data_IF_570253163502
#
_entry.id   IF_570253163502
#
_cell.length_a   1.000
_cell.length_b   1.000
_cell.length_c   1.000
_cell.angle_alpha   90.00
_cell.angle_beta   90.00
_cell.angle_gamma   90.00
#
_symmetry.space_group_name_H-M   'P 1'
#
loop_
_entity.id
_entity.type
_entity.pdbx_description
1 polymer ?
#
# COMPACT_ATOMS: atom_id res chain seq x y z
N UNK A 1 17.41 5.86 22.30
CA UNK A 1 16.25 6.45 23.40
C UNK A 1 16.11 7.57 23.15
N UNK A 2 16.85 8.97 22.81
CA UNK A 2 16.64 9.75 22.38
C UNK A 2 15.83 10.09 21.22
N UNK A 3 16.16 9.24 19.99
CA UNK A 3 14.94 9.09 18.63
C UNK A 3 13.64 8.66 19.08
N UNK A 4 13.53 7.62 19.46
CA UNK A 4 12.54 6.91 19.74
C UNK A 4 11.47 7.70 21.01
N UNK A 5 12.08 8.66 21.76
CA UNK A 5 11.12 9.37 22.66
C UNK A 5 10.54 10.68 21.67
N UNK A 6 11.32 11.08 20.75
CA UNK A 6 10.81 12.19 19.48
C UNK A 6 10.16 11.80 18.82
N UNK A 7 10.21 10.62 18.59
CA UNK A 7 8.84 9.43 17.76
C UNK A 7 7.59 9.70 18.86
N UNK A 8 7.69 9.04 19.17
CA UNK A 8 6.80 9.12 20.70
C UNK A 8 5.46 10.11 20.95
N UNK A 9 6.86 11.21 20.86
CA UNK A 9 6.06 12.71 21.00
C UNK A 9 5.11 13.19 19.84
N UNK A 10 5.93 13.09 18.84
CA UNK A 10 5.37 13.49 17.30
C UNK A 10 3.85 12.46 17.14
N UNK A 11 4.40 11.35 17.35
CA UNK A 11 3.08 10.09 16.62
C UNK A 11 1.95 11.10 18.04
N UNK A 12 1.87 10.80 19.21
CA UNK A 12 1.38 11.47 20.23
C UNK A 12 0.50 12.70 19.53
N UNK A 13 1.43 13.71 19.19
CA UNK A 13 0.76 14.84 18.59
C UNK A 13 -0.19 14.87 17.67
N UNK A 14 0.07 13.99 16.74
CA UNK A 14 -0.71 13.70 15.82
C UNK A 14 -2.13 13.08 15.97
N UNK A 15 -2.03 12.42 17.24
CA UNK A 15 -2.91 11.62 17.52
C UNK A 15 -4.12 12.55 18.34
N UNK A 16 -3.45 13.27 18.96
CA UNK A 16 -4.55 14.52 19.56
C UNK A 16 -5.10 15.34 18.85
N UNK A 17 -4.17 15.76 17.29
CA UNK A 17 -4.39 16.49 16.21
C UNK A 17 -5.58 16.23 15.77
N UNK A 18 -5.47 14.70 15.33
CA UNK A 18 -6.84 13.81 14.11
C UNK A 18 -7.86 13.76 14.92
N UNK A 19 -8.08 13.44 16.67
CA UNK A 19 -9.06 13.30 17.03
C UNK A 19 -9.56 14.74 17.73
N UNK A 20 -8.78 15.63 17.48
CA UNK A 20 -9.38 17.12 17.53
C UNK A 20 -9.70 17.49 16.40
N UNK A 21 -9.60 17.19 15.45
CA UNK A 21 -9.98 17.58 14.08
C UNK A 21 -11.62 16.46 13.92
N UNK A 22 -11.89 15.96 14.04
CA UNK A 22 -13.35 14.61 15.07
C UNK A 22 -13.93 15.33 15.52
N UNK A 23 -13.71 16.22 16.72
CA UNK A 23 -14.57 16.92 17.99
C UNK A 23 -15.42 18.04 17.34
N UNK A 24 -14.09 18.72 16.20
CA UNK A 24 -14.57 20.27 15.55
C UNK A 24 -15.64 20.03 14.56
N UNK A 25 -15.83 19.12 13.86
CA UNK A 25 -16.15 18.79 12.56
C UNK A 25 -18.00 17.83 13.03
N UNK A 26 -17.48 17.38 13.96
CA UNK A 26 -18.57 16.25 14.69
C UNK A 26 -18.86 15.01 14.54
N UNK A 27 -19.15 13.86 15.14
CA UNK A 27 -18.44 12.63 15.09
C UNK A 27 -19.72 11.94 13.89
N UNK A 28 -20.56 12.47 13.11
CA UNK A 28 -21.55 12.17 12.12
C UNK A 28 -20.96 12.35 11.00
N UNK A 29 -19.73 13.48 10.88
CA UNK A 29 -18.74 13.50 9.53
C UNK A 29 -18.23 12.36 9.23
N UNK A 30 -18.40 11.69 8.05
CA UNK A 30 -17.94 10.36 7.45
C UNK A 30 -16.85 10.35 6.53
N UNK A 31 -16.85 11.91 5.87
CA UNK A 31 -15.82 12.21 4.89
C UNK A 31 -16.18 13.38 4.41
N UNK A 32 -14.93 14.48 4.16
CA UNK A 32 -15.07 16.10 3.44
C UNK A 32 -14.72 15.64 2.12
N UNK A 33 -15.65 15.63 1.09
CA UNK A 33 -14.75 16.16 -0.43
C UNK A 33 -13.65 17.19 -0.62
N UNK A 34 -12.82 17.04 -1.72
CA UNK A 34 -11.88 17.98 -1.36
C UNK A 34 -11.21 17.16 -3.37
N UNK A 35 -10.75 18.42 -3.91
CA UNK A 35 -10.31 18.64 -5.26
C UNK A 35 -8.56 18.43 -5.11
N UNK A 36 -8.17 17.83 -5.75
CA UNK A 36 -6.51 18.05 -5.76
C UNK A 36 -5.67 17.58 -6.86
N UNK A 37 -4.67 17.51 -6.86
CA UNK A 37 -3.73 17.36 -8.36
C UNK A 37 -4.28 15.57 -8.67
N UNK A 38 -4.50 14.64 -7.74
CA UNK A 38 -5.07 13.29 -7.80
C UNK A 38 -6.18 13.12 -8.45
N UNK A 39 -7.17 14.31 -8.21
CA UNK A 39 -8.77 13.98 -8.48
C UNK A 39 -9.66 14.75 -7.44
N UNK A 40 -10.93 14.55 -7.28
CA UNK A 40 -11.74 14.72 -6.34
C UNK A 40 -11.71 13.76 -5.61
N UNK A 41 -11.32 13.62 -4.44
CA UNK A 41 -11.57 12.50 -3.19
C UNK A 41 -12.36 13.04 -2.16
N UNK A 42 -13.31 11.98 -1.52
CA UNK A 42 -13.80 11.66 -0.33
C UNK A 42 -12.90 11.16 0.68
N UNK A 43 -12.38 11.87 1.89
CA UNK A 43 -11.34 11.46 2.93
C UNK A 43 -11.42 11.49 4.36
N UNK A 44 -11.41 10.54 4.72
CA UNK A 44 -11.54 10.87 6.16
C UNK A 44 -11.09 11.71 6.90
N UNK A 45 -12.06 12.66 7.70
CA UNK A 45 -11.50 13.74 8.53
C UNK A 45 -10.17 13.62 9.52
N UNK A 46 -10.12 12.29 10.02
CA UNK A 46 -9.28 11.93 10.69
C UNK A 46 -7.76 11.56 10.18
N UNK A 47 -7.84 11.39 9.05
CA UNK A 47 -6.46 11.11 8.29
C UNK A 47 -5.92 11.89 8.37
N UNK A 48 -4.73 12.31 8.86
CA UNK A 48 -3.20 13.33 8.84
C UNK A 48 -2.19 12.78 7.84
N UNK A 49 -1.94 11.83 7.04
CA UNK A 49 -1.22 11.21 5.88
C UNK A 49 -2.26 11.52 4.50
N UNK A 50 -2.84 10.67 3.94
CA UNK A 50 -3.15 11.03 2.72
C UNK A 50 -4.35 11.63 2.73
N UNK A 51 -5.03 11.81 3.48
CA UNK A 51 -6.50 12.68 3.50
C UNK A 51 -6.17 14.07 3.66
N UNK A 52 -5.00 14.49 4.47
CA UNK A 52 -4.80 15.89 4.75
C UNK A 52 -3.81 16.51 3.38
N UNK A 53 -3.00 15.32 2.92
CA UNK A 53 -2.10 16.04 1.88
C UNK A 53 -2.81 16.15 0.56
N UNK A 54 -4.00 15.59 0.30
CA UNK A 54 -5.03 15.46 -0.53
C UNK A 54 -5.68 16.96 -0.39
N UNK A 55 -5.93 17.01 0.66
CA UNK A 55 -6.73 18.66 1.28
C UNK A 55 -5.72 19.81 0.83
N UNK A 56 -4.24 19.68 0.65
CA UNK A 56 -3.25 20.19 0.52
C UNK A 56 -2.54 20.68 -0.78
N UNK A 57 -3.48 19.90 -1.67
CA UNK A 57 -3.01 19.81 -3.21
C UNK A 57 -2.86 18.53 -4.13
N UNK A 58 -1.87 17.74 -3.13
CA UNK A 58 -2.04 16.02 -3.75
C UNK A 58 -1.01 15.36 -2.92
N UNK A 59 -1.09 13.84 -3.30
CA UNK A 59 -0.25 13.05 -2.69
C UNK A 59 0.22 12.21 -3.37
N UNK A 60 1.88 11.51 -3.53
CA UNK A 60 2.20 10.76 -4.34
C UNK A 60 2.50 11.09 -5.75
N UNK A 61 2.64 12.49 -5.86
CA UNK A 61 2.28 12.59 -7.57
C UNK A 61 4.07 12.43 -8.24
N UNK A 62 4.90 12.57 -7.54
CA UNK A 62 6.17 11.91 -8.19
C UNK A 62 6.01 10.70 -7.86
N UNK A 63 5.62 9.31 -7.29
CA UNK A 63 5.52 8.30 -7.53
C UNK A 63 4.38 8.04 -8.74
N UNK A 64 3.31 8.71 -8.74
CA UNK A 64 2.17 8.79 -9.87
C UNK A 64 2.83 9.31 -11.28
N UNK A 65 3.57 9.85 -11.15
CA UNK A 65 4.57 10.11 -12.68
C UNK A 65 5.67 9.28 -12.81
N UNK A 66 6.12 8.89 -11.92
CA UNK A 66 7.30 7.29 -12.18
C UNK A 66 6.31 6.53 -12.61
N UNK A 67 5.84 5.88 -12.22
CA UNK A 67 4.64 4.63 -12.34
C UNK A 67 4.03 4.60 -13.79
N UNK A 68 3.26 6.30 -14.06
CA UNK A 68 3.11 6.29 -15.02
C UNK A 68 3.95 6.19 -16.60
N UNK A 69 4.79 6.11 -16.44
CA UNK A 69 6.07 5.35 -17.40
C UNK A 69 6.00 4.02 -18.14
N UNK A 70 5.35 3.72 -16.94
CA UNK A 70 5.29 2.30 -17.44
C UNK A 70 3.75 1.62 -18.10
N UNK A 71 2.77 2.96 -18.08
CA UNK A 71 1.76 2.58 -18.85
C UNK A 71 1.34 3.04 -20.39
N UNK A 72 0.37 3.19 -20.53
CA UNK A 72 0.02 3.29 -22.08
C UNK A 72 -1.66 2.99 -21.83
N UNK A 73 -2.71 3.41 -23.12
CA UNK A 73 -3.76 3.35 -23.41
C UNK A 73 -4.71 1.85 -22.99
N UNK A 74 -3.23 0.49 -23.32
CA UNK A 74 -3.98 -0.59 -23.78
C UNK A 74 -3.21 -1.59 -22.35
N UNK A 75 -2.42 -0.61 -21.26
CA UNK A 75 -2.33 -1.18 -20.58
C UNK A 75 -3.14 -1.58 -19.05
N UNK A 76 -2.66 -3.22 -18.75
CA UNK A 76 -3.40 -3.65 -17.41
C UNK A 76 -2.64 -3.20 -16.10
N UNK A 77 -3.62 -2.71 -15.03
CA UNK A 77 -3.23 -2.48 -14.03
C UNK A 77 -3.68 -3.51 -12.21
N UNK A 78 -2.67 -3.76 -11.72
CA UNK A 78 -3.14 -4.59 -10.28
C UNK A 78 -2.79 -3.30 -9.43
N UNK A 79 -3.49 -3.24 -8.83
CA UNK A 79 -2.93 -2.67 -6.81
C UNK A 79 -3.84 -3.08 -5.95
N UNK A 80 -2.70 -3.77 -4.82
CA UNK A 80 -2.76 -4.13 -3.34
C UNK A 80 -2.61 -3.97 -2.36
N UNK A 81 -3.63 -2.87 -1.90
CA UNK A 81 -3.40 -1.94 -0.84
C UNK A 81 -3.67 -0.43 -1.57
N UNK A 82 -5.29 -0.72 -2.50
CA UNK A 82 -5.28 0.20 -2.92
C UNK A 82 -5.52 1.93 -1.88
N UNK A 83 -6.22 1.59 -1.07
CA UNK A 83 -6.52 2.74 0.08
C UNK A 83 -7.85 3.19 -0.57
N UNK A 84 -8.18 4.56 -0.24
CA UNK A 84 -8.74 5.66 -1.11
C UNK A 84 -8.70 5.71 -2.14
N UNK A 85 -7.61 4.94 -3.07
CA UNK A 85 -7.09 5.01 -4.68
C UNK A 85 -6.97 6.32 -4.87
N UNK A 86 -5.90 6.57 -3.94
CA UNK A 86 -4.62 8.20 -4.32
C UNK A 86 -4.04 7.91 -5.42
N UNK A 87 -3.17 6.86 -5.97
CA UNK A 87 -2.87 6.39 -6.71
C UNK A 87 -3.61 5.56 -8.10
N UNK A 88 -4.48 5.08 -7.31
CA UNK A 88 -5.30 4.06 -8.09
C UNK A 88 -5.97 5.28 -9.52
N UNK A 89 -6.46 6.27 -8.91
CA UNK A 89 -7.33 6.93 -10.20
C UNK A 89 -6.60 8.06 -10.68
N UNK A 90 -5.65 8.40 -10.79
CA UNK A 90 -4.88 9.15 -11.62
C UNK A 90 -4.04 8.02 -12.40
N UNK A 91 -3.87 7.04 -12.41
CA UNK A 91 -3.09 5.99 -13.26
C UNK A 91 -4.13 4.92 -13.75
N UNK A 92 -5.20 5.09 -13.45
CA UNK A 92 -6.59 4.31 -14.16
C UNK A 92 -6.82 5.02 -15.73
N UNK A 93 -6.45 6.70 -15.68
CA UNK A 93 -6.14 7.72 -16.74
C UNK A 93 -5.63 7.39 -17.83
N UNK A 94 -4.47 6.27 -17.21
CA UNK A 94 -3.64 6.06 -18.42
C UNK A 94 -3.37 4.68 -18.77
N UNK A 95 -4.60 3.89 -18.30
CA UNK A 95 -4.58 2.39 -18.79
C UNK A 95 -6.11 1.87 -19.09
N UNK A 96 -6.00 0.19 -19.86
CA UNK A 96 -7.24 -0.01 -20.18
C UNK A 96 -7.61 -0.47 -19.04
N UNK A 97 -6.91 -1.05 -18.20
CA UNK A 97 -7.78 -1.58 -16.71
C UNK A 97 -6.99 -1.83 -15.33
N UNK A 98 -7.69 -1.53 -14.98
CA UNK A 98 -7.36 -1.48 -13.11
C UNK A 98 -7.80 -2.33 -12.28
N UNK A 99 -7.13 -2.99 -11.59
CA UNK A 99 -7.62 -3.71 -10.68
C UNK A 99 -7.44 -3.29 -9.16
N UNK A 100 -8.07 -3.04 -8.17
CA UNK A 100 -7.86 -2.25 -6.80
C UNK A 100 -8.41 -3.40 -5.66
N UNK A 101 -7.27 -3.80 -4.85
CA UNK A 101 -7.77 -4.54 -3.81
C UNK A 101 -7.73 -3.64 -2.48
N UNK A 102 -8.36 -3.66 -1.88
CA UNK A 102 -8.44 -2.61 -0.54
C UNK A 102 -9.05 -3.63 0.54
N UNK A 103 -8.35 -3.92 1.71
CA UNK A 103 -8.74 -5.09 3.11
C UNK A 103 -9.70 -4.33 3.83
N UNK A 104 -9.35 -2.79 4.35
CA UNK A 104 -9.97 -1.99 4.96
C UNK A 104 -11.46 -1.32 4.56
N UNK A 105 -12.96 -1.92 4.88
CA UNK A 105 -13.89 -2.07 4.94
C UNK A 105 -14.23 -0.49 4.66
N UNK A 106 -13.84 0.20 5.43
CA UNK A 106 -14.14 1.89 5.55
C UNK A 106 -13.39 2.67 4.85
N UNK A 107 -12.22 2.06 4.67
CA UNK A 107 -11.29 3.00 3.10
C UNK A 107 -11.85 2.41 1.90
N UNK A 108 -12.34 1.28 1.64
CA UNK A 108 -12.81 0.22 0.64
C UNK A 108 -14.43 1.37 0.01
N UNK A 109 -14.80 1.63 0.99
CA UNK A 109 -16.19 2.78 0.49
C UNK A 109 -16.14 3.66 0.43
N UNK A 110 -14.83 4.24 0.88
CA UNK A 110 -14.52 5.84 0.01
C UNK A 110 -13.57 5.55 -1.26
N UNK A 111 -12.98 4.39 -1.53
CA UNK A 111 -12.54 4.16 -2.45
C UNK A 111 -13.62 4.27 -3.57
N UNK A 112 -14.79 3.32 -3.94
CA UNK A 112 -15.59 3.32 -4.36
C UNK A 112 -16.44 4.24 -4.32
N UNK A 113 -16.68 4.91 -3.79
CA UNK A 113 -17.05 6.64 -4.01
C UNK A 113 -16.31 7.57 -4.87
N UNK A 114 -14.71 7.64 -4.20
CA UNK A 114 -14.31 8.25 -4.88
C UNK A 114 -13.93 7.83 -6.22
N UNK A 115 -13.83 6.75 -7.00
CA UNK A 115 -13.93 5.91 -8.52
C UNK A 115 -14.95 6.83 -9.06
N UNK A 116 -16.24 6.97 -8.09
CA UNK A 116 -17.89 7.38 -8.90
C UNK A 116 -17.49 8.93 -8.93
N UNK A 117 -17.06 9.52 -8.25
CA UNK A 117 -16.33 10.95 -8.17
C UNK A 117 -15.59 11.39 -9.28
N UNK A 118 -14.76 10.31 -9.96
CA UNK A 118 -13.55 10.36 -11.12
C UNK A 118 -14.10 10.14 -12.20
N UNK A 119 -15.30 9.15 -12.19
CA UNK A 119 -16.05 8.45 -13.69
C UNK A 119 -14.77 7.52 -14.31
N UNK A 120 -13.76 7.19 -13.30
CA UNK A 120 -13.16 5.69 -13.73
C UNK A 120 -13.47 4.21 -13.69
N UNK A 121 -14.35 4.25 -15.32
CA UNK A 121 -15.23 3.15 -14.86
C UNK A 121 -14.48 2.02 -15.41
N UNK A 122 -13.13 2.26 -15.76
CA UNK A 122 -12.18 1.32 -15.98
C UNK A 122 -11.67 0.50 -14.82
N UNK A 123 -11.78 0.94 -13.35
CA UNK A 123 -11.50 0.51 -12.40
C UNK A 123 -12.47 -0.65 -11.39
N UNK A 124 -11.87 -2.08 -11.44
CA UNK A 124 -12.51 -2.97 -10.62
C UNK A 124 -12.07 -2.75 -9.39
N UNK A 125 -12.89 -3.26 -8.33
CA UNK A 125 -12.60 -2.81 -7.03
C UNK A 125 -13.01 -4.15 -6.06
N UNK A 126 -12.20 -4.53 -5.33
CA UNK A 126 -12.44 -5.74 -4.31
C UNK A 126 -11.97 -5.20 -3.31
N UNK A 127 -13.52 -5.78 -2.37
CA UNK A 127 -12.99 -5.53 -0.66
C UNK A 127 -12.49 -6.60 0.12
N UNK A 128 -10.85 -7.08 -0.28
CA UNK A 128 -10.44 -8.14 0.36
C UNK A 128 -9.02 -7.79 1.01
N UNK A 129 -8.07 -8.38 2.02
CA UNK A 129 -6.86 -8.47 2.01
C UNK A 129 -6.07 -9.93 1.51
N UNK A 130 -5.32 -9.50 1.23
CA UNK A 130 -4.29 -10.46 -0.02
C UNK A 130 -3.74 -11.17 1.11
N UNK A 131 -3.28 -12.82 1.03
CA UNK A 131 -2.75 -13.56 1.34
C UNK A 131 -2.41 -14.97 0.37
N UNK A 132 -1.51 -15.59 1.29
CA UNK A 132 -1.03 -16.79 0.72
C UNK A 132 -2.19 -18.27 0.23
N UNK A 133 -3.50 -17.95 1.60
CA UNK A 133 -4.48 -18.55 1.27
C UNK A 133 -5.76 -17.88 1.85
N UNK A 134 -7.18 -18.69 2.01
CA UNK A 134 -8.33 -18.24 2.19
C UNK A 134 -8.13 -18.16 3.76
N UNK A 135 -8.27 -16.93 4.06
CA UNK A 135 -8.28 -17.12 6.01
C UNK A 135 -9.40 -15.98 6.85
N UNK A 136 -9.70 -15.89 7.27
CA UNK A 136 -10.04 -14.64 8.49
C UNK A 136 -8.91 -14.50 8.97
N UNK A 137 -8.30 -13.05 8.54
CA UNK A 137 -7.28 -11.65 8.91
C UNK A 137 -7.54 -11.22 10.19
N UNK A 138 -6.91 -11.13 11.06
CA UNK A 138 -7.07 -9.88 12.36
C UNK A 138 -5.97 -8.83 11.31
N UNK A 139 -7.02 -7.64 11.74
CA UNK A 139 -6.53 -6.54 10.64
C UNK A 139 -6.70 -5.00 11.73
N UNK A 140 -5.70 -4.55 11.72
CA UNK A 140 -5.16 -3.50 12.31
C UNK A 140 -6.10 -2.00 12.15
N UNK A 141 -7.04 -1.39 12.16
CA UNK A 141 -7.81 0.14 11.41
C UNK A 141 -6.95 0.92 12.28
N UNK A 142 -6.14 1.74 11.59
CA UNK A 142 -5.43 2.95 12.01
C UNK A 142 -6.18 4.23 11.71
N UNK A 143 -6.07 5.39 12.42
CA UNK A 143 -7.25 5.92 11.78
C UNK A 143 -6.29 7.29 11.61
N UNK A 144 -5.31 7.29 12.41
CA UNK A 144 -4.30 8.82 12.36
C UNK A 144 -3.68 8.86 10.69
N UNK A 145 -3.27 7.72 10.18
CA UNK A 145 -2.83 7.15 8.61
C UNK A 145 -3.43 5.69 8.51
N UNK A 146 -4.58 6.32 7.67
CA UNK A 146 -5.23 5.23 7.32
C UNK A 146 -4.93 3.95 5.77
N UNK A 147 -3.77 4.60 5.50
CA UNK A 147 -2.94 3.60 4.90
C UNK A 147 -2.22 2.73 5.61
N UNK A 148 -1.54 2.97 7.07
CA UNK A 148 -1.34 1.92 7.76
C UNK A 148 -1.67 1.50 8.48
N UNK A 149 -2.76 0.75 7.74
CA UNK A 149 -3.81 -0.39 8.26
C UNK A 149 -3.05 -1.26 8.00
N UNK A 150 -2.75 -2.75 8.65
CA UNK A 150 -2.25 -3.41 7.90
C UNK A 150 -3.27 -4.97 9.11
N UNK A 151 -2.60 -6.17 8.20
CA UNK A 151 -2.10 -7.41 9.76
C UNK A 151 -2.06 -6.76 11.23
N UNK A 152 -2.95 -7.54 11.98
CA UNK A 152 -2.19 -7.54 13.06
C UNK A 152 -0.86 -7.97 13.25
N UNK A 153 0.02 -7.03 13.95
CA UNK A 153 1.63 -7.30 13.85
C UNK A 153 1.85 -8.57 15.19
N UNK A 154 2.99 -9.30 14.27
CA UNK A 154 3.68 -9.94 15.09
C UNK A 154 3.73 -9.71 16.52
N UNK A 155 4.96 -8.88 16.30
CA UNK A 155 5.37 -7.97 17.56
C UNK A 155 4.77 -6.15 17.94
N UNK A 156 4.28 -6.52 18.24
CA UNK A 156 3.94 -4.87 18.92
C UNK A 156 4.41 -3.89 19.60
N UNK A 157 4.57 -2.72 18.70
CA UNK A 157 5.21 -1.49 19.22
C UNK A 157 4.51 -0.28 19.30
N UNK A 158 5.04 0.74 19.67
CA UNK A 158 4.12 1.85 19.86
C UNK A 158 4.00 2.61 18.74
N UNK A 159 4.85 2.54 17.80
CA UNK A 159 4.55 2.88 16.31
C UNK A 159 2.45 2.28 15.32
N UNK A 160 2.61 1.18 16.02
CA UNK A 160 1.46 0.66 15.37
C UNK A 160 0.23 0.60 16.43
N UNK A 161 0.49 1.27 17.74
CA UNK A 161 -0.34 1.32 18.57
C UNK A 161 -0.63 2.83 18.78
N UNK A 162 -0.16 3.66 18.55
CA UNK A 162 -0.28 5.24 19.12
C UNK A 162 -1.26 5.81 18.59
N UNK A 163 -2.17 5.08 17.72
CA UNK A 163 -3.45 6.14 17.67
C UNK A 163 -5.13 5.12 17.88
N UNK A 164 -4.47 4.06 18.89
CA UNK A 164 -5.24 2.84 19.34
C UNK A 164 -6.19 2.86 18.05
N UNK A 165 -5.82 1.66 17.44
CA UNK A 165 -6.20 1.17 15.79
C UNK A 165 -7.20 0.01 16.46
N UNK A 166 -8.43 0.02 15.77
CA UNK A 166 -9.44 -1.51 15.77
C UNK A 166 -9.00 -1.98 15.03
N UNK A 167 -8.97 -3.40 15.89
CA UNK A 167 -9.06 -4.74 15.46
C UNK A 167 -10.35 -5.35 14.76
N UNK A 168 -10.00 -5.50 13.72
CA UNK A 168 -11.50 -5.86 13.01
C UNK A 168 -10.75 -7.43 12.53
N UNK A 169 -11.93 -8.58 11.91
CA UNK A 169 -11.33 -9.59 10.91
C UNK A 169 -12.16 -8.84 9.19
N UNK A 170 -11.19 -9.75 8.14
CA UNK A 170 -11.03 -9.39 7.41
C UNK A 170 -11.40 -10.57 6.51
N UNK A 171 -11.68 -11.13 5.41
CA UNK A 171 -11.70 -11.87 4.49
C UNK A 171 -10.55 -11.95 3.86
N UNK A 172 -9.17 -12.89 3.39
CA UNK A 172 -8.24 -12.87 3.08
C UNK A 172 -7.99 -13.71 1.97
N UNK A 173 -7.47 -13.79 0.57
CA UNK A 173 -7.24 -14.71 -0.15
C UNK A 173 -6.58 -14.78 -0.74
N UNK A 174 -5.71 -15.82 -1.60
CA UNK A 174 -4.91 -15.92 -2.64
C UNK A 174 -5.59 -14.89 -3.69
N UNK A 175 -5.09 -14.23 -4.16
CA UNK A 175 -4.91 -13.17 -5.52
C UNK A 175 -5.34 -14.56 -7.02
N UNK A 176 -4.40 -15.65 -6.89
CA UNK A 176 -4.72 -15.89 -8.02
C UNK A 176 -5.82 -17.04 -7.75
N UNK A 177 -6.44 -17.21 -6.76
CA UNK A 177 -7.39 -17.81 -6.45
C UNK A 177 -9.06 -17.11 -6.77
N UNK A 178 -8.65 -15.79 -6.32
CA UNK A 178 -9.82 -14.94 -5.83
C UNK A 178 -10.13 -14.42 -7.42
N UNK A 179 -8.82 -13.64 -7.58
CA UNK A 179 -9.17 -13.00 -9.34
C UNK A 179 -8.59 -13.71 -10.79
N UNK A 180 -8.23 -15.02 -10.37
CA UNK A 180 -7.74 -15.44 -11.85
C UNK A 180 -6.57 -15.21 -11.76
N UNK A 181 -6.22 -15.63 -12.21
CA UNK A 181 -4.37 -15.55 -12.94
C UNK A 181 -4.58 -14.80 -14.48
N UNK A 182 -3.68 -13.46 -14.34
CA UNK A 182 -3.97 -12.99 -15.16
C UNK A 182 -2.48 -11.85 -15.53
N UNK A 183 -2.22 -11.72 -16.63
CA UNK A 183 -0.94 -11.06 -17.04
C UNK A 183 -1.10 -9.30 -16.39
N UNK A 184 -0.37 -8.87 -15.99
CA UNK A 184 -0.69 -7.17 -15.42
C UNK A 184 0.91 -6.95 -16.23
N UNK A 185 0.97 -5.25 -16.71
CA UNK A 185 2.22 -4.24 -17.09
C UNK A 185 2.55 -4.16 -15.54
N UNK A 186 1.88 -3.78 -14.73
CA UNK A 186 1.96 -3.12 -13.59
C UNK A 186 1.86 -3.79 -12.30
N UNK A 187 1.89 -4.11 -11.69
CA UNK A 187 1.72 -4.96 -10.21
C UNK A 187 2.29 -3.49 -9.43
N UNK A 188 1.56 -3.23 -8.44
CA UNK A 188 1.75 -2.17 -7.21
C UNK A 188 0.99 -2.93 -5.60
N UNK A 189 1.94 -3.10 -4.48
CA UNK A 189 1.89 -3.61 -3.64
C UNK A 189 2.13 -3.07 -2.47
N UNK A 190 1.66 -2.22 -1.69
CA UNK A 190 2.03 -1.62 -0.47
C UNK A 190 0.57 -2.13 0.67
N UNK A 191 1.31 -2.80 1.84
CA UNK A 191 -0.09 -3.26 2.27
C UNK A 191 0.60 -3.77 3.87
N UNK A 192 1.45 -2.56 4.13
CA UNK A 192 1.90 -2.33 5.56
C UNK A 192 2.20 -3.72 6.45
N UNK A 193 3.50 -4.66 5.48
CA UNK A 193 3.69 -5.77 5.96
C UNK A 193 3.47 -7.41 5.53
N UNK A 194 2.18 -7.28 4.76
CA UNK A 194 1.61 -8.15 4.42
C UNK A 194 2.24 -8.78 3.26
N UNK A 195 3.45 -8.14 2.39
CA UNK A 195 3.88 -8.18 1.23
C UNK A 195 3.97 -9.67 0.35
N UNK A 196 5.07 -10.30 1.62
CA UNK A 196 5.28 -11.30 1.39
C UNK A 196 4.15 -12.49 1.55
N UNK A 197 3.17 -12.79 2.32
CA UNK A 197 2.07 -13.25 2.00
C UNK A 197 0.91 -13.16 0.51
N UNK A 198 0.99 -11.79 0.22
CA UNK A 198 0.43 -11.74 -0.90
C UNK A 198 1.25 -12.14 -2.35
N UNK A 199 2.55 -11.87 -2.05
CA UNK A 199 3.16 -12.30 -3.44
C UNK A 199 3.21 -13.82 -3.60
N UNK A 200 3.23 -14.38 -2.61
CA UNK A 200 3.00 -15.96 -2.55
C UNK A 200 1.64 -16.71 -2.62
N UNK A 201 0.59 -15.99 -2.55
CA UNK A 201 -0.73 -15.93 -3.04
C UNK A 201 -1.19 -15.59 -4.36
N UNK A 202 -0.28 -14.81 -5.68
CA UNK A 202 -0.17 -14.56 -6.54
C UNK A 202 1.25 -14.75 -7.66
N UNK A 203 1.72 -16.22 -7.16
CA UNK A 203 2.60 -16.45 -7.76
C UNK A 203 3.01 -16.56 -9.34
N UNK A 204 1.46 -16.60 -9.52
CA UNK A 204 1.59 -17.42 -11.19
C UNK A 204 0.95 -16.53 -11.77
N UNK A 205 0.26 -15.57 -11.19
CA UNK A 205 0.08 -13.84 -12.02
C UNK A 205 1.29 -13.15 -11.58
N UNK A 206 1.67 -13.13 -10.74
CA UNK A 206 3.59 -12.35 -11.04
C UNK A 206 4.42 -13.26 -11.87
N UNK A 207 4.50 -14.46 -12.47
CA UNK A 207 5.17 -15.39 -13.21
C UNK A 207 4.86 -14.90 -14.85
N UNK A 208 4.08 -14.33 -15.06
CA UNK A 208 2.45 -13.50 -15.94
C UNK A 208 2.90 -12.07 -16.32
N UNK A 209 3.44 -11.39 -14.93
CA UNK A 209 3.38 -9.79 -15.23
C UNK A 209 4.45 -9.73 -15.43
N UNK A 210 5.03 -7.98 -16.11
CA UNK A 210 6.06 -7.09 -16.34
C UNK A 210 6.99 -6.88 -15.47
N UNK A 211 6.25 -5.74 -14.46
CA UNK A 211 6.79 -5.14 -13.52
C UNK A 211 6.38 -5.05 -12.60
N UNK A 212 7.02 -5.46 -11.28
CA UNK A 212 6.21 -5.32 -9.58
C UNK A 212 7.07 -4.55 -9.23
N UNK A 213 6.40 -3.36 -8.49
CA UNK A 213 6.44 -2.53 -7.16
C UNK A 213 5.62 -3.05 -5.96
N UNK A 214 6.72 -2.87 -5.20
CA UNK A 214 6.25 -3.64 -4.00
C UNK A 214 7.22 -2.64 -2.77
N UNK A 215 6.51 -2.30 -1.23
CA UNK A 215 7.24 -1.80 -0.07
C UNK A 215 8.02 -2.59 0.20
N UNK A 216 9.38 -2.10 0.89
CA UNK A 216 9.89 -2.58 1.72
C UNK A 216 10.84 -1.98 2.84
N UNK A 217 9.82 -2.33 4.00
CA UNK A 217 10.49 -1.50 5.45
C UNK A 217 10.30 -2.87 6.38
N UNK A 218 12.01 -2.62 6.35
CA UNK A 218 12.88 -3.22 7.62
C UNK A 218 12.17 -4.01 8.83
N UNK A 219 11.26 -3.14 9.12
CA UNK A 219 10.60 -3.21 10.60
C UNK A 219 8.85 -3.76 9.87
N UNK A 220 8.05 -3.98 8.68
CA UNK A 220 7.36 -4.48 8.55
C UNK A 220 7.35 -5.66 8.20
N UNK A 221 8.73 -6.15 7.45
CA UNK A 221 8.95 -7.88 7.82
C UNK A 221 9.40 -8.37 9.03
N UNK A 222 10.13 -7.63 9.69
CA UNK A 222 10.16 -8.28 10.94
C UNK A 222 9.16 -8.16 11.87
N UNK A 223 8.37 -6.86 12.10
CA UNK A 223 7.53 -6.94 13.48
C UNK A 223 5.87 -6.90 13.30
N UNK A 224 5.57 -7.29 11.66
CA UNK A 224 4.45 -7.54 11.33
C UNK A 224 4.10 -8.77 10.53
N UNK A 225 5.05 -9.32 9.35
CA UNK A 225 5.62 -10.55 8.79
C UNK A 225 6.33 -11.38 9.58
N UNK A 226 6.95 -11.34 10.24
CA UNK A 226 7.94 -12.25 11.11
C UNK A 226 8.93 -12.94 10.43
N UNK A 227 9.13 -12.55 8.62
CA UNK A 227 10.04 -13.20 7.88
C UNK A 227 11.23 -12.54 7.71
N UNK A 228 12.06 -13.03 7.19
CA UNK A 228 13.68 -12.92 6.83
C UNK A 228 13.24 -12.35 5.23
N UNK A 229 14.84 -11.70 5.28
CA UNK A 229 15.07 -11.03 3.55
C UNK A 229 14.80 -12.42 2.36
N UNK A 230 15.64 -13.16 2.82
CA UNK A 230 15.77 -14.25 2.10
C UNK A 230 13.84 -15.02 1.75
N UNK A 231 13.42 -15.19 2.96
CA UNK A 231 12.21 -15.82 2.64
C UNK A 231 11.20 -14.73 1.54
N UNK A 232 11.35 -13.09 2.01
CA UNK A 232 11.06 -12.23 0.99
C UNK A 232 10.95 -12.29 -0.40
N UNK A 233 12.67 -12.71 -0.60
CA UNK A 233 13.10 -12.77 -1.87
C UNK A 233 12.70 -14.24 -2.70
N UNK A 234 12.65 -14.99 -1.76
CA UNK A 234 12.11 -16.73 -2.34
C UNK A 234 10.74 -16.43 -2.97
N UNK A 235 10.04 -15.52 -3.37
CA UNK A 235 8.38 -15.28 -3.74
C UNK A 235 8.52 -14.34 -4.93
N UNK A 236 9.90 -13.48 -5.24
CA UNK A 236 9.57 -12.90 -6.11
C UNK A 236 10.09 -13.59 -7.33
N UNK A 237 9.62 -13.95 -8.31
CA UNK A 237 9.96 -14.73 -9.45
C UNK A 237 11.44 -14.52 -10.31
N UNK A 238 11.52 -15.52 -10.29
CA UNK A 238 13.16 -15.80 -10.90
C UNK A 238 13.10 -14.47 -12.29
N UNK A 239 11.81 -14.44 -13.40
CA UNK A 239 12.24 -13.61 -14.25
C UNK A 239 12.34 -12.82 -14.12
N UNK A 240 12.45 -11.90 -12.92
CA UNK A 240 12.68 -10.53 -12.40
C UNK A 240 14.00 -10.06 -12.19
N UNK A 241 14.74 -9.65 -13.13
CA UNK A 241 16.05 -9.42 -13.21
C UNK A 241 16.82 -8.20 -12.83
N UNK A 242 16.00 -7.57 -12.70
CA UNK A 242 16.50 -5.73 -12.43
C UNK A 242 15.55 -5.47 -11.22
N UNK A 243 16.51 -4.88 -10.39
CA UNK A 243 15.82 -4.04 -9.05
C UNK A 243 16.00 -2.59 -9.09
N UNK A 244 15.25 -1.74 -9.19
CA UNK A 244 15.44 -0.08 -8.79
C UNK A 244 14.98 0.21 -7.40
N UNK A 245 15.99 0.69 -6.80
CA UNK A 245 15.51 1.53 -5.26
C UNK A 245 15.52 2.94 -5.40
N UNK A 246 13.89 3.55 -5.81
CA UNK A 246 13.40 4.80 -5.99
C UNK A 246 14.59 5.62 -5.00
N UNK A 247 14.06 5.26 -3.66
CA UNK A 247 14.69 6.25 -2.73
C UNK A 247 16.17 6.77 -2.70
N UNK A 248 17.00 5.22 -3.27
CA UNK A 248 18.55 5.80 -3.33
C UNK A 248 18.53 6.15 -4.88
N UNK A 249 17.71 6.51 -5.88
CA UNK A 249 18.33 6.57 -7.24
C UNK A 249 18.81 5.71 -7.93
N UNK A 250 19.04 4.41 -7.73
CA UNK A 250 19.90 3.53 -7.93
C UNK A 250 19.15 2.05 -8.66
N UNK A 251 19.80 1.25 -9.65
CA UNK A 251 18.83 -0.10 -10.19
C UNK A 251 20.40 -0.71 -9.85
N UNK A 252 19.99 -2.40 -9.70
CA UNK A 252 20.90 -3.35 -9.38
C UNK A 252 20.37 -4.35 -10.09
N UNK A 253 21.55 -5.34 -10.43
CA UNK A 253 21.13 -6.82 -11.42
C UNK A 253 20.77 -7.71 -10.14
N UNK A 254 20.34 -8.78 -10.70
CA UNK A 254 19.49 -10.26 -10.06
C UNK A 254 20.27 -10.63 -8.79
N UNK A 255 21.68 -10.37 -9.08
CA UNK A 255 22.74 -10.94 -8.53
C UNK A 255 23.14 -10.38 -7.20
N UNK A 256 22.32 -8.83 -7.09
CA UNK A 256 23.16 -8.14 -5.88
C UNK A 256 21.69 -8.10 -5.05
N UNK A 257 20.50 -8.54 -5.14
CA UNK A 257 18.92 -8.55 -4.35
C UNK A 257 19.32 -8.74 -3.28
N UNK A 258 19.71 -10.01 -3.14
CA UNK A 258 20.08 -10.31 -1.73
C UNK A 258 20.77 -9.52 -0.86
N UNK A 259 21.88 -9.05 -1.02
CA UNK A 259 23.25 -8.42 -0.53
C UNK A 259 22.55 -6.97 -0.39
N UNK A 260 21.67 -6.27 -1.74
CA UNK A 260 21.30 -5.11 -0.88
C UNK A 260 20.20 -4.77 0.02
N UNK A 261 19.21 -5.65 -0.25
CA UNK A 261 18.23 -6.42 0.79
C UNK A 261 18.34 -6.07 2.09
N UNK A 262 19.38 -7.19 2.32
CA UNK A 262 20.16 -6.93 3.17
C UNK A 262 20.98 -6.07 4.47
N UNK A 263 21.64 -5.54 3.02
CA UNK A 263 22.12 -4.17 3.84
C UNK A 263 21.53 -2.89 4.41
N UNK A 264 19.84 -3.00 3.45
CA UNK A 264 18.82 -2.10 3.93
C UNK A 264 17.95 -2.07 4.89
N UNK A 265 18.08 -3.61 5.25
CA UNK A 265 17.67 -4.32 6.47
C UNK A 265 18.61 -4.36 7.63
N UNK A 266 19.38 -4.44 7.66
CA UNK A 266 20.81 -4.24 8.55
C UNK A 266 20.46 -2.66 9.29
N UNK A 267 20.13 -1.89 8.12
CA UNK A 267 20.77 -0.27 8.43
C UNK A 267 19.11 0.37 8.83
N UNK A 268 18.16 -0.91 8.69
CA UNK A 268 16.71 -0.19 9.33
C UNK A 268 16.16 1.21 8.35
N UNK A 269 16.77 0.87 7.35
CA UNK A 269 16.36 1.34 5.79
C UNK A 269 15.49 0.96 4.77
N UNK A 270 13.92 1.63 4.51
CA UNK A 270 13.12 0.97 3.44
C UNK A 270 13.16 1.80 2.39
N UNK A 271 12.68 1.68 1.48
CA UNK A 271 12.24 1.76 0.33
C UNK A 271 10.67 2.05 -0.16
N UNK A 272 9.75 3.01 -0.22
CA UNK A 272 7.95 2.76 -0.37
C UNK A 272 7.57 2.31 -1.76
N UNK A 273 8.29 1.76 -2.71
CA UNK A 273 8.49 1.14 -3.73
C UNK A 273 9.56 0.66 -4.36
N UNK A 274 10.33 -0.49 -3.81
CA UNK A 274 11.22 -1.26 -5.02
C UNK A 274 10.67 -1.54 -6.41
N UNK A 275 11.16 -1.33 -7.39
CA UNK A 275 10.62 -1.75 -8.62
C UNK A 275 11.35 -2.75 -9.31
N UNK A 276 10.79 -4.40 -9.11
CA UNK A 276 11.77 -5.38 -9.70
C UNK A 276 11.05 -5.28 -11.46
N UNK A 277 11.40 -5.56 -12.23
CA UNK A 277 11.57 -5.38 -13.90
C UNK A 277 12.03 -6.80 -14.20
N UNK A 278 10.88 -7.50 -15.66
CA UNK A 278 11.23 -8.30 -16.29
C UNK A 278 11.89 -7.65 -17.42
N UNK A 279 13.05 -8.31 -18.01
CA UNK A 279 13.70 -7.65 -19.66
C UNK A 279 12.95 -8.44 -20.51
#
# INVERSE_FOLDING_TARGET
MLKSLYWRFVLSAKARKSRGLRKRLGHNIRAIITESENGIFAVDPEDLEVGEKLRKGGFGLDEIERLGKYLNAESKVLIVGSHIGSLAIPLAKKCAKLVAVEANPDTFELLKLNISLNDCNNIKAHNIAASDKREQLKFLKSRVNSGGSKRTPKNHNFMYDYDKPEEIEVEAYSLDEHLGVESYDLVIMDIEGSEYFALKGMAETLVQSKVLVVEFLPHHLRDVAGITVDEFLSVIPDGFVKMTMPSQKRSVDKTSFEAELKAMFAADKGDDGLIFEKV
#
